data_IF_938428014723
#
_entry.id   IF_938428014723
#
_cell.length_a   1.000
_cell.length_b   1.000
_cell.length_c   1.000
_cell.angle_alpha   90.00
_cell.angle_beta   90.00
_cell.angle_gamma   90.00
#
_symmetry.space_group_name_H-M   'P 1'
#
loop_
_entity.id
_entity.type
_entity.pdbx_description
1 polymer ?
#
# COMPACT_ATOMS: atom_id res chain seq x y z
N UNK A 1 19.57 -14.26 -1.75
CA UNK A 1 18.15 -14.26 -1.09
C UNK A 1 17.11 -13.55 -1.34
N UNK A 2 16.05 -14.04 -1.19
CA UNK A 2 14.32 -13.68 -2.07
C UNK A 2 14.69 -12.23 -1.51
N UNK A 3 13.63 -11.19 -2.49
CA UNK A 3 13.91 -9.54 -2.23
C UNK A 3 12.74 -9.19 -2.74
N UNK A 4 12.05 -8.45 -2.14
CA UNK A 4 10.89 -7.63 -2.54
C UNK A 4 11.60 -6.35 -2.87
N UNK A 5 10.61 -5.91 -4.05
CA UNK A 5 10.89 -4.54 -4.50
C UNK A 5 9.55 -3.51 -4.61
N UNK A 6 9.46 -2.56 -3.96
CA UNK A 6 8.10 -1.47 -3.10
C UNK A 6 8.17 -0.68 -3.97
N UNK A 7 7.70 -0.13 -5.49
CA UNK A 7 7.40 0.56 -6.20
C UNK A 7 6.43 1.84 -5.70
N UNK A 8 6.61 2.91 -5.32
CA UNK A 8 5.11 4.24 -5.38
C UNK A 8 5.67 5.23 -4.19
N UNK A 9 4.71 5.69 -3.64
CA UNK A 9 4.91 6.62 -2.83
C UNK A 9 5.66 6.99 -1.33
N UNK A 10 5.95 7.98 -1.45
CA UNK A 10 6.28 7.98 0.54
C UNK A 10 6.36 9.42 0.51
N UNK A 11 5.08 9.61 2.02
CA UNK A 11 4.42 11.02 1.99
C UNK A 11 4.78 11.34 3.24
N UNK A 12 4.96 12.86 3.67
CA UNK A 12 4.92 13.30 5.09
C UNK A 12 3.75 13.45 5.41
N UNK A 13 3.00 13.05 6.32
CA UNK A 13 1.42 13.05 6.86
C UNK A 13 1.84 14.25 8.24
N UNK A 14 0.76 15.27 7.86
CA UNK A 14 0.32 15.97 8.59
C UNK A 14 -0.78 15.76 9.30
N UNK A 15 -1.16 15.23 10.07
CA UNK A 15 -1.79 14.35 10.99
C UNK A 15 -2.10 15.95 12.39
N UNK A 16 -3.85 16.08 11.96
CA UNK A 16 -4.29 17.32 12.64
C UNK A 16 -5.71 16.19 13.27
N UNK A 17 -5.41 16.53 15.14
CA UNK A 17 -6.42 15.83 15.86
C UNK A 17 -7.20 17.05 16.33
N UNK A 18 -8.30 17.02 15.61
CA UNK A 18 -9.43 18.28 15.91
C UNK A 18 -10.15 17.79 17.09
N UNK A 19 -10.65 18.98 18.34
CA UNK A 19 -10.83 19.16 19.28
C UNK A 19 -12.19 19.47 19.53
N UNK A 20 -12.83 20.18 18.01
CA UNK A 20 -13.84 20.59 18.17
C UNK A 20 -14.47 20.41 16.34
N UNK A 21 -15.52 20.38 15.87
CA UNK A 21 -15.38 21.24 14.51
C UNK A 21 -15.22 21.88 13.87
N UNK A 22 -14.28 21.33 12.62
CA UNK A 22 -13.53 22.28 11.64
C UNK A 22 -14.36 23.99 11.30
N UNK A 23 -13.92 24.88 11.65
CA UNK A 23 -14.59 26.17 12.07
C UNK A 23 -14.24 27.20 10.56
N UNK A 24 -15.07 27.20 10.07
CA UNK A 24 -14.89 28.16 8.46
C UNK A 24 -14.76 29.50 8.73
N UNK A 25 -13.46 30.32 7.94
CA UNK A 25 -13.07 31.63 8.19
C UNK A 25 -12.75 32.27 9.85
N UNK A 26 -12.49 30.75 10.58
CA UNK A 26 -11.78 31.58 11.98
C UNK A 26 -10.56 29.82 12.32
N UNK A 27 -10.02 30.30 13.62
CA UNK A 27 -9.32 29.22 13.77
C UNK A 27 -10.06 28.10 14.71
N UNK A 28 -9.48 26.51 14.20
CA UNK A 28 -10.01 25.32 15.26
C UNK A 28 -9.24 24.99 15.26
N UNK A 29 -8.80 24.86 16.83
CA UNK A 29 -7.69 23.80 17.98
C UNK A 29 -7.79 22.58 17.72
N UNK A 30 -6.48 22.14 17.43
CA UNK A 30 -6.12 21.09 17.16
C UNK A 30 -4.89 20.48 17.28
N UNK A 31 -4.31 19.17 17.82
CA UNK A 31 -3.11 18.94 17.90
C UNK A 31 -2.78 18.42 16.85
N UNK A 32 -1.31 19.00 16.65
CA UNK A 32 -0.58 18.45 15.23
C UNK A 32 0.68 17.57 15.35
N UNK A 33 0.94 16.73 14.37
CA UNK A 33 2.20 16.35 13.84
C UNK A 33 2.32 15.93 12.70
N UNK A 34 3.76 15.40 12.41
CA UNK A 34 4.05 15.10 11.53
C UNK A 34 4.49 13.67 11.40
N UNK A 35 4.09 12.80 10.70
CA UNK A 35 4.59 11.45 10.56
C UNK A 35 5.00 11.14 9.41
N UNK A 36 5.67 9.57 8.87
CA UNK A 36 6.47 9.17 7.62
C UNK A 36 4.92 8.34 7.12
N UNK A 37 4.41 8.37 5.64
CA UNK A 37 3.25 7.93 5.29
C UNK A 37 3.38 7.36 3.86
N UNK A 38 2.34 7.43 3.53
CA UNK A 38 2.62 6.38 1.99
C UNK A 38 2.92 5.31 1.65
N UNK A 39 1.51 4.62 1.09
CA UNK A 39 0.96 3.18 0.97
C UNK A 39 2.27 2.64 1.10
N UNK A 40 2.95 2.35 0.15
CA UNK A 40 4.06 1.40 -0.42
C UNK A 40 5.39 1.96 0.61
N UNK A 41 5.23 3.00 1.32
CA UNK A 41 6.60 3.34 2.39
C UNK A 41 6.06 2.27 3.64
N UNK A 42 4.97 3.01 3.86
CA UNK A 42 4.46 1.96 5.30
C UNK A 42 4.46 0.03 5.01
N UNK A 43 4.25 -0.32 3.59
CA UNK A 43 4.57 -1.36 3.84
C UNK A 43 6.05 -1.63 3.76
N UNK A 44 7.10 -1.21 3.42
CA UNK A 44 8.49 -1.11 2.91
C UNK A 44 8.78 -0.96 5.00
N UNK A 45 8.61 -0.22 5.84
CA UNK A 45 8.52 0.31 7.33
C UNK A 45 7.98 -1.39 7.68
N UNK A 46 7.09 -1.63 7.40
CA UNK A 46 6.23 -3.20 8.25
C UNK A 46 7.60 -4.33 7.58
N UNK A 47 7.75 -4.70 6.50
CA UNK A 47 8.39 -5.49 5.87
C UNK A 47 9.48 -5.47 6.67
N UNK A 48 10.77 -4.32 6.91
CA UNK A 48 11.80 -4.37 6.95
C UNK A 48 12.21 -4.56 8.91
N UNK A 49 10.29 -4.20 9.53
CA UNK A 49 10.18 -4.61 11.35
C UNK A 49 10.31 -5.92 11.04
N UNK A 50 9.37 -6.48 10.22
CA UNK A 50 9.02 -8.06 10.08
C UNK A 50 10.38 -8.88 9.96
N UNK A 51 11.81 -8.05 9.48
CA UNK A 51 13.04 -8.80 9.13
C UNK A 51 13.25 -9.80 7.64
N UNK A 52 12.22 -8.46 6.74
CA UNK A 52 12.29 -9.15 5.68
C UNK A 52 13.08 -8.14 4.34
N UNK A 53 14.33 -8.12 4.03
CA UNK A 53 14.95 -7.04 3.43
C UNK A 53 13.71 -6.41 2.14
N UNK A 54 14.35 -5.00 2.27
CA UNK A 54 13.60 -4.59 0.49
C UNK A 54 13.99 -3.25 -0.02
N UNK A 55 13.67 -3.08 -1.16
CA UNK A 55 14.35 -2.36 -2.11
C UNK A 55 12.81 -1.27 -2.49
N UNK A 56 12.77 -0.65 -1.33
CA UNK A 56 11.73 1.00 -1.97
C UNK A 56 12.49 1.83 -3.00
N UNK A 57 11.98 1.56 -3.92
CA UNK A 57 11.96 2.74 -5.28
C UNK A 57 10.87 3.44 -4.77
N UNK A 58 11.21 4.94 -4.53
CA UNK A 58 10.43 6.35 -4.64
C UNK A 58 11.41 7.29 -5.38
N UNK A 59 9.82 8.69 -5.04
CA UNK A 59 10.96 9.75 -5.34
C UNK A 59 10.49 10.89 -3.62
N UNK A 60 11.64 11.86 -3.66
CA UNK A 60 10.96 12.77 -2.82
C UNK A 60 11.95 14.38 -3.47
N UNK A 61 11.11 15.54 -3.18
CA UNK A 61 11.65 16.41 -3.10
C UNK A 61 12.81 16.50 -3.05
N UNK A 62 14.30 17.91 -3.19
CA UNK A 62 15.10 18.75 -2.74
C UNK A 62 14.91 19.95 -1.61
N UNK A 63 14.12 19.25 -0.70
CA UNK A 63 13.00 20.24 0.36
C UNK A 63 13.34 19.36 1.30
N UNK A 64 13.06 20.44 2.45
CA UNK A 64 13.13 20.06 4.31
C UNK A 64 12.35 18.84 4.21
N UNK A 65 11.44 18.62 3.83
CA UNK A 65 10.44 17.57 3.88
C UNK A 65 11.39 15.91 3.03
N UNK A 66 12.07 16.21 2.35
CA UNK A 66 12.61 15.16 1.39
C UNK A 66 14.16 14.65 2.27
N UNK A 67 14.86 15.48 2.89
CA UNK A 67 15.33 15.46 3.93
C UNK A 67 15.34 15.17 5.26
N UNK A 68 14.50 14.86 5.35
CA UNK A 68 13.15 14.54 6.95
C UNK A 68 12.78 13.04 6.44
N UNK A 69 12.46 13.18 5.18
CA UNK A 69 11.80 11.64 5.12
C UNK A 69 13.19 10.49 5.04
N UNK A 70 14.22 10.78 4.81
CA UNK A 70 15.59 9.96 4.36
C UNK A 70 16.07 9.65 6.12
N UNK A 71 16.13 11.15 6.53
CA UNK A 71 16.45 10.78 8.10
C UNK A 71 14.66 9.30 8.96
N UNK A 72 13.93 9.17 8.74
CA UNK A 72 12.82 8.65 8.69
C UNK A 72 13.32 7.79 7.99
N UNK A 73 13.26 7.15 7.37
CA UNK A 73 13.70 5.79 6.35
C UNK A 73 14.83 5.05 7.23
N UNK A 74 15.71 6.13 7.38
CA UNK A 74 17.27 5.49 8.02
C UNK A 74 16.72 4.51 9.65
N UNK A 75 15.61 5.45 10.44
CA UNK A 75 15.59 5.08 12.09
C UNK A 75 14.48 3.89 11.63
N UNK A 76 13.83 3.70 10.43
CA UNK A 76 13.27 2.60 10.33
C UNK A 76 14.00 1.19 9.87
N UNK A 77 15.21 1.76 9.55
CA UNK A 77 16.48 0.59 8.55
C UNK A 77 15.59 0.43 7.35
N UNK A 78 14.98 0.76 6.65
CA UNK A 78 14.86 1.03 5.81
C UNK A 78 16.06 1.76 4.21
N UNK A 79 16.58 1.29 3.22
CA UNK A 79 17.44 1.64 2.55
C UNK A 79 16.80 2.76 1.91
N UNK A 80 17.40 3.74 1.84
CA UNK A 80 17.05 5.09 0.95
C UNK A 80 17.30 5.06 -0.16
N UNK A 81 18.67 4.27 -0.43
CA UNK A 81 19.58 4.25 -2.13
C UNK A 81 18.98 4.32 -3.14
N UNK A 82 17.17 3.36 -3.11
CA UNK A 82 16.49 3.65 -4.41
C UNK A 82 15.63 4.69 -4.40
N UNK A 83 15.54 5.61 -3.79
CA UNK A 83 15.00 7.05 -3.49
C UNK A 83 14.88 8.18 -4.43
N UNK A 84 14.74 8.42 -5.28
CA UNK A 84 15.38 9.52 -5.82
C UNK A 84 15.00 10.86 -5.08
N UNK A 85 15.80 12.05 -5.10
CA UNK A 85 15.63 13.34 -4.90
C UNK A 85 16.12 14.21 -5.90
N UNK A 86 14.35 14.69 -6.35
CA UNK A 86 14.30 15.34 -7.41
C UNK A 86 14.60 17.20 -7.67
N UNK A 87 15.40 17.46 -8.35
CA UNK A 87 15.37 19.13 -8.25
C UNK A 87 14.51 19.93 -8.34
N UNK A 88 13.96 21.39 -8.07
CA UNK A 88 13.08 21.43 -7.67
C UNK A 88 11.17 21.23 -7.60
N UNK A 89 11.36 19.84 -7.14
CA UNK A 89 10.05 19.59 -6.91
C UNK A 89 9.69 19.12 -5.22
N UNK A 90 8.44 19.03 -4.94
CA UNK A 90 8.23 19.12 -3.58
C UNK A 90 8.32 17.61 -2.86
N UNK A 91 8.76 17.63 -2.19
CA UNK A 91 8.10 16.01 -1.43
C UNK A 91 6.30 15.25 -1.08
N UNK A 92 6.13 14.49 -2.08
CA UNK A 92 4.76 14.24 -1.32
C UNK A 92 4.13 14.22 0.49
N UNK A 93 3.19 14.76 0.66
CA UNK A 93 2.11 15.36 1.86
C UNK A 93 1.02 14.99 1.86
N UNK A 94 0.32 14.42 2.61
CA UNK A 94 -1.01 14.25 2.84
C UNK A 94 -1.36 14.86 4.29
N UNK A 95 -2.22 16.27 4.19
CA UNK A 95 -2.79 16.40 5.48
C UNK A 95 -4.00 15.64 5.71
N UNK A 96 -4.14 15.19 7.11
CA UNK A 96 -4.96 14.32 7.75
C UNK A 96 -5.61 14.67 8.85
N UNK A 97 -7.36 15.47 8.46
CA UNK A 97 -7.75 15.67 9.83
C UNK A 97 -8.47 14.75 10.42
N UNK A 98 -8.61 14.47 11.48
CA UNK A 98 -8.80 13.78 12.73
C UNK A 98 -10.13 14.13 13.40
N UNK A 99 -11.41 14.14 13.04
CA UNK A 99 -12.34 14.80 13.74
C UNK A 99 -12.83 13.76 15.63
N UNK A 100 -13.69 14.77 15.98
CA UNK A 100 -13.86 13.74 17.54
C UNK A 100 -14.41 12.52 17.34
N UNK A 101 -14.85 12.05 16.33
CA UNK A 101 -15.29 10.39 16.36
C UNK A 101 -14.16 9.63 15.96
N UNK A 102 -13.26 9.98 15.55
CA UNK A 102 -11.64 9.31 14.83
C UNK A 102 -11.94 9.74 13.16
N UNK A 103 -12.94 9.82 12.78
CA UNK A 103 -13.31 9.69 11.02
C UNK A 103 -12.04 10.89 10.29
N UNK A 104 -11.65 10.26 9.31
CA UNK A 104 -10.81 11.39 8.77
C UNK A 104 -10.51 11.41 7.27
N UNK A 105 -10.20 12.82 6.95
CA UNK A 105 -10.01 13.43 5.58
C UNK A 105 -9.09 14.00 5.41
N UNK A 106 -8.70 13.06 4.24
CA UNK A 106 -7.26 13.09 3.62
C UNK A 106 -7.16 13.76 2.16
N UNK A 107 -6.21 14.76 2.29
CA UNK A 107 -5.51 15.24 1.62
C UNK A 107 -4.60 15.52 0.87
N UNK A 108 -4.17 14.13 0.09
CA UNK A 108 -2.82 13.82 -1.09
C UNK A 108 -2.25 15.13 -1.49
N UNK A 109 -1.43 15.79 -1.48
CA UNK A 109 -0.58 16.55 -2.56
C UNK A 109 1.21 15.24 -2.74
N UNK A 110 1.10 14.61 -4.31
CA UNK A 110 1.99 13.88 -4.57
C UNK A 110 3.50 14.32 -4.77
N UNK A 111 3.72 15.24 -5.28
CA UNK A 111 4.51 16.26 -5.29
C UNK A 111 5.51 15.03 -6.38
N UNK A 112 6.52 14.95 -5.79
CA UNK A 112 7.94 14.18 -6.67
C UNK A 112 7.37 12.91 -6.83
N UNK A 113 6.36 12.47 -6.03
CA UNK A 113 5.88 10.95 -6.19
C UNK A 113 5.41 10.91 -8.01
N UNK A 114 5.09 11.52 -8.40
CA UNK A 114 4.57 11.69 -9.92
C UNK A 114 5.44 11.89 -10.64
N UNK A 115 6.89 11.86 -10.42
CA UNK A 115 8.24 12.46 -11.11
C UNK A 115 8.74 10.64 -11.64
N UNK A 116 8.24 9.86 -10.68
CA UNK A 116 9.44 8.43 -11.31
C UNK A 116 9.08 8.15 -12.56
N UNK A 117 9.94 7.41 -13.28
CA UNK A 117 10.33 6.90 -14.57
C UNK A 117 10.99 5.18 -14.35
N UNK A 118 10.51 4.30 -15.66
CA UNK A 118 11.82 3.01 -15.68
C UNK A 118 12.96 3.28 -16.32
N UNK A 119 13.40 3.21 -15.31
CA UNK A 119 14.84 3.20 -16.34
C UNK A 119 15.63 1.86 -16.08
N UNK A 120 16.86 1.20 -16.94
CA UNK A 120 17.78 0.54 -16.49
C UNK A 120 18.35 -0.30 -15.02
N UNK A 121 18.38 0.84 -14.11
CA UNK A 121 18.72 0.21 -12.74
C UNK A 121 16.71 0.00 -12.56
N UNK A 122 15.88 0.33 -12.42
CA UNK A 122 14.65 -0.09 -11.79
C UNK A 122 14.30 -1.28 -12.61
N UNK A 123 14.78 -1.15 -14.51
CA UNK A 123 14.48 -2.79 -14.94
C UNK A 123 15.40 -3.77 -14.23
N UNK A 124 16.96 -3.98 -13.93
CA UNK A 124 17.64 -4.63 -13.33
C UNK A 124 16.41 -5.27 -11.82
N UNK A 125 16.44 -3.84 -11.01
CA UNK A 125 16.04 -4.45 -9.59
C UNK A 125 14.64 -5.59 -9.73
N UNK A 126 13.57 -4.83 -10.95
CA UNK A 126 12.18 -5.59 -10.74
C UNK A 126 12.72 -7.12 -11.13
N UNK A 127 13.43 -7.50 -12.24
CA UNK A 127 14.36 -8.77 -12.65
C UNK A 127 15.23 -9.26 -11.88
N UNK A 128 15.96 -8.94 -10.62
CA UNK A 128 16.34 -9.33 -9.63
C UNK A 128 15.51 -9.51 -8.30
N UNK A 129 13.94 -9.30 -8.58
CA UNK A 129 13.44 -9.79 -6.98
C UNK A 129 12.50 -10.75 -7.82
N UNK A 130 12.16 -11.57 -6.30
CA UNK A 130 10.85 -12.32 -6.48
C UNK A 130 9.22 -12.12 -6.21
N UNK A 131 9.63 -10.55 -5.69
CA UNK A 131 7.96 -9.79 -5.84
C UNK A 131 8.27 -8.83 -5.79
N UNK A 132 7.36 -7.79 -6.76
CA UNK A 132 7.09 -6.46 -6.74
C UNK A 132 6.00 -6.07 -6.40
N UNK A 133 6.07 -5.18 -5.07
CA UNK A 133 4.65 -4.15 -4.32
C UNK A 133 4.22 -2.76 -5.20
N UNK A 134 3.28 -2.75 -5.82
CA UNK A 134 2.61 -1.55 -5.84
C UNK A 134 1.72 -0.87 -5.61
N UNK A 135 1.36 0.20 -4.93
CA UNK A 135 -0.16 0.69 -5.07
C UNK A 135 -0.78 1.09 -6.12
N UNK A 136 -2.20 0.91 -6.37
CA UNK A 136 -2.66 1.67 -7.21
C UNK A 136 -3.28 2.81 -7.69
N UNK A 137 -2.78 3.62 -6.56
CA UNK A 137 -2.56 4.95 -6.31
C UNK A 137 -1.79 5.37 -7.67
N UNK A 138 -0.63 4.84 -7.95
CA UNK A 138 -0.04 4.74 -9.31
C UNK A 138 -0.31 4.79 -10.25
N UNK A 139 -1.36 4.10 -10.79
CA UNK A 139 -2.35 4.04 -11.73
C UNK A 139 -3.55 4.95 -11.68
N UNK A 140 -3.98 6.27 -11.04
CA UNK A 140 -5.36 6.43 -10.68
C UNK A 140 -4.76 7.55 -11.37
N UNK A 141 -3.66 7.96 -11.60
CA UNK A 141 -3.55 9.68 -11.89
C UNK A 141 -2.87 9.50 -13.30
N UNK A 142 -3.17 10.70 -13.96
CA UNK A 142 -2.79 10.67 -15.30
C UNK A 142 -1.11 11.11 -15.67
N UNK A 143 -0.30 11.81 -14.95
CA UNK A 143 1.27 11.75 -14.47
C UNK A 143 1.59 10.34 -14.42
N UNK A 144 1.47 9.54 -13.45
CA UNK A 144 1.45 8.63 -13.08
C UNK A 144 1.58 7.24 -13.88
N UNK A 145 0.22 7.51 -14.78
CA UNK A 145 -0.44 5.94 -15.37
C UNK A 145 0.57 5.12 -16.09
N UNK A 146 1.47 6.19 -17.07
CA UNK A 146 2.57 5.38 -17.81
C UNK A 146 3.80 4.63 -17.39
N UNK A 147 4.19 5.73 -15.99
CA UNK A 147 5.00 4.82 -15.54
C UNK A 147 5.06 3.23 -14.98
N UNK A 148 3.22 3.35 -14.40
CA UNK A 148 2.73 2.24 -13.18
C UNK A 148 2.70 0.91 -14.67
N UNK A 149 2.27 1.07 -16.15
CA UNK A 149 2.25 0.48 -17.08
C UNK A 149 3.40 0.04 -17.45
N UNK A 150 4.67 1.05 -17.38
CA UNK A 150 5.90 0.73 -18.04
C UNK A 150 6.54 -0.49 -16.95
N UNK A 151 6.12 0.07 -15.25
CA UNK A 151 6.60 -1.28 -14.15
C UNK A 151 5.54 -2.39 -14.66
N UNK A 152 4.31 -2.58 -14.75
CA UNK A 152 4.01 -3.87 -15.54
C UNK A 152 4.53 -4.27 -16.33
N UNK A 153 4.15 -3.79 -17.49
CA UNK A 153 5.33 -4.25 -18.62
C UNK A 153 7.03 -4.89 -18.41
N UNK A 154 7.57 -4.23 -17.56
CA UNK A 154 9.05 -4.90 -16.88
C UNK A 154 8.90 -6.25 -16.44
N UNK A 155 7.61 -5.93 -15.20
CA UNK A 155 7.57 -7.55 -14.14
C UNK A 155 7.47 -8.44 -15.63
N UNK A 156 6.13 -8.26 -16.73
CA UNK A 156 5.65 -9.18 -17.19
C UNK A 156 6.57 -9.98 -18.45
N UNK A 157 7.97 -9.14 -18.55
CA UNK A 157 9.48 -9.53 -18.85
C UNK A 157 10.30 -10.33 -17.86
N UNK A 158 9.93 -10.83 -16.46
CA UNK A 158 10.40 -11.59 -15.75
C UNK A 158 10.05 -12.72 -15.01
N UNK A 159 10.85 -12.96 -14.21
CA UNK A 159 10.15 -14.51 -13.21
C UNK A 159 9.34 -14.12 -12.17
N UNK A 160 9.18 -12.52 -11.76
CA UNK A 160 8.95 -11.95 -10.59
C UNK A 160 7.34 -11.72 -10.48
N UNK A 161 7.08 -12.30 -9.20
CA UNK A 161 5.37 -12.06 -8.83
C UNK A 161 5.23 -10.29 -8.81
N UNK A 162 4.19 -10.07 -9.36
CA UNK A 162 3.01 -8.48 -8.84
C UNK A 162 2.15 -8.63 -8.00
N UNK A 163 2.40 -7.95 -7.61
CA UNK A 163 1.33 -7.32 -5.90
C UNK A 163 1.26 -5.77 -5.96
N UNK A 164 -0.50 -5.54 -6.10
CA UNK A 164 -1.23 -4.54 -6.38
C UNK A 164 -1.93 -4.38 -4.97
N UNK A 165 -1.91 -3.31 -4.26
CA UNK A 165 -3.07 -2.97 -3.35
C UNK A 165 -3.94 -2.17 -4.28
N UNK A 166 -5.38 -2.70 -4.10
CA UNK A 166 -6.23 -1.62 -4.62
C UNK A 166 -6.36 -0.05 -4.13
N UNK A 167 -5.98 0.42 -3.31
CA UNK A 167 -5.20 1.61 -2.45
C UNK A 167 -6.69 2.44 -1.63
N UNK A 168 -7.84 2.69 -2.77
CA UNK A 168 -8.73 3.58 -2.34
C UNK A 168 -10.20 3.84 -3.04
N UNK A 169 -11.15 3.63 -2.04
CA UNK A 169 -12.34 3.51 -3.45
C UNK A 169 -12.97 4.68 -4.38
N UNK A 170 -12.41 6.17 -3.37
CA UNK A 170 -13.19 7.05 -4.08
C UNK A 170 -12.11 7.43 -5.16
N UNK A 171 -10.47 7.10 -5.50
CA UNK A 171 -9.98 7.18 -6.57
C UNK A 171 -10.39 6.00 -7.60
N UNK A 172 -10.74 5.07 -6.87
CA UNK A 172 -11.13 3.92 -7.84
C UNK A 172 -12.54 4.42 -8.96
N UNK A 173 -13.80 5.10 -8.22
CA UNK A 173 -14.65 5.66 -8.65
C UNK A 173 -14.23 6.79 -9.45
N UNK A 174 -13.62 7.54 -9.15
CA UNK A 174 -13.19 8.64 -9.80
C UNK A 174 -12.23 8.62 -11.23
N UNK A 175 -11.89 7.12 -11.45
CA UNK A 175 -10.96 6.99 -12.26
C UNK A 175 -11.49 6.34 -13.52
N UNK A 176 -12.48 4.73 -12.57
CA UNK A 176 -13.13 3.86 -13.53
C UNK A 176 -13.24 3.24 -13.27
N UNK A 177 -14.16 2.50 -12.55
CA UNK A 177 -13.88 0.88 -11.58
C UNK A 177 -13.12 0.03 -13.14
N UNK A 178 -14.13 0.03 -14.25
CA UNK A 178 -13.95 -0.79 -15.24
C UNK A 178 -11.66 -0.54 -16.18
N UNK A 179 -11.50 0.44 -15.60
CA UNK A 179 -9.69 0.29 -15.99
C UNK A 179 -8.79 0.26 -14.98
N UNK A 180 -10.05 0.66 -14.02
CA UNK A 180 -9.26 0.08 -12.59
C UNK A 180 -8.60 -1.46 -12.62
N UNK A 181 -9.81 -2.16 -12.54
CA UNK A 181 -9.73 -3.52 -13.15
C UNK A 181 -9.26 -3.98 -13.92
N UNK A 182 -9.14 -3.55 -14.97
CA UNK A 182 -8.08 -4.20 -16.05
C UNK A 182 -6.54 -4.17 -15.80
N UNK A 183 -6.38 -2.81 -15.33
CA UNK A 183 -4.70 -2.57 -14.84
C UNK A 183 -4.48 -4.06 -13.45
N UNK A 184 -5.63 -4.21 -12.44
CA UNK A 184 -5.40 -5.05 -11.49
C UNK A 184 -5.46 -6.27 -12.18
N UNK A 185 -5.61 -6.43 -12.97
CA UNK A 185 -6.02 -8.07 -13.28
C UNK A 185 -4.51 -8.33 -14.20
N UNK A 186 -3.51 -7.93 -14.20
CA UNK A 186 -2.56 -7.57 -14.76
C UNK A 186 -1.51 -8.51 -13.07
N UNK A 187 -2.19 -8.40 -12.42
CA UNK A 187 -1.44 -8.82 -11.09
C UNK A 187 -1.29 -10.43 -10.85
N UNK A 188 -0.28 -10.61 -10.01
CA UNK A 188 -0.75 -12.24 -9.48
C UNK A 188 -1.32 -12.09 -8.60
N UNK A 189 -1.40 -11.10 -7.56
CA UNK A 189 -2.02 -10.99 -6.37
C UNK A 189 -2.98 -9.47 -6.25
N UNK A 190 -3.70 -9.38 -6.08
CA UNK A 190 -4.39 -7.97 -5.50
C UNK A 190 -4.88 -7.88 -4.27
N UNK A 191 -5.27 -6.89 -3.71
CA UNK A 191 -5.35 -7.07 -2.18
C UNK A 191 -6.32 -5.56 -2.11
N UNK A 192 -7.25 -5.82 -1.72
CA UNK A 192 -8.42 -5.26 -1.65
C UNK A 192 -8.85 -4.96 0.12
N UNK A 193 -10.21 -3.72 0.22
CA UNK A 193 -11.01 -3.82 1.28
C UNK A 193 -12.32 -3.92 1.04
N UNK A 194 -13.09 -3.96 1.59
CA UNK A 194 -14.67 -4.21 1.38
C UNK A 194 -15.04 -2.92 -0.18
N UNK A 195 -14.85 -1.79 0.89
CA UNK A 195 -15.13 -0.51 0.45
C UNK A 195 -14.53 -0.88 -1.23
N UNK A 196 -13.42 -1.06 -1.35
CA UNK A 196 -12.16 -0.98 -2.42
C UNK A 196 -13.15 -2.48 -3.28
N UNK A 197 -13.28 -3.23 -2.77
CA UNK A 197 -14.16 -4.32 -3.63
C UNK A 197 -15.49 -3.88 -3.90
N UNK A 198 -16.09 -3.55 -3.34
CA UNK A 198 -17.60 -2.38 -3.48
C UNK A 198 -17.35 -1.07 -4.54
N UNK A 199 -16.22 -0.93 -4.66
CA UNK A 199 -15.79 0.34 -5.63
C UNK A 199 -15.65 -0.49 -7.29
N UNK A 200 -14.94 -1.35 -7.11
CA UNK A 200 -14.58 -2.28 -8.02
C UNK A 200 -15.42 -3.12 -8.95
N UNK A 201 -16.84 -3.57 -7.62
CA UNK A 201 -17.46 -4.16 -8.40
C UNK A 201 -18.54 -2.99 -9.10
N UNK A 202 -18.73 -2.08 -9.09
CA UNK A 202 -19.64 -1.08 -9.92
C UNK A 202 -19.44 -1.80 -11.49
N UNK A 203 -20.80 -1.43 -12.10
CA UNK A 203 -20.42 -1.78 -13.70
C UNK A 203 -20.19 -2.71 -14.20
N UNK A 204 -19.61 -3.58 -12.81
CA UNK A 204 -18.44 -5.16 -12.88
C UNK A 204 -19.68 -6.52 -13.68
N UNK A 205 -19.41 -7.29 -14.96
CA UNK A 205 -20.04 -8.29 -15.14
C UNK A 205 -20.25 -9.45 -13.81
N UNK A 206 -20.88 -10.28 -14.35
CA UNK A 206 -21.13 -11.21 -13.21
C UNK A 206 -19.83 -11.72 -13.28
N UNK A 207 -19.57 -12.41 -11.90
CA UNK A 207 -18.21 -13.31 -12.10
C UNK A 207 -16.89 -12.28 -12.56
N UNK A 208 -16.63 -10.94 -12.45
CA UNK A 208 -15.94 -10.25 -12.89
C UNK A 208 -14.63 -10.80 -12.16
N UNK A 209 -14.66 -11.23 -10.42
CA UNK A 209 -13.58 -11.86 -9.95
C UNK A 209 -12.39 -12.86 -10.37
N UNK A 210 -13.12 -13.84 -11.75
CA UNK A 210 -12.50 -15.38 -12.62
C UNK A 210 -11.16 -13.83 -13.02
N UNK A 211 -10.86 -13.02 -13.83
CA UNK A 211 -10.36 -12.15 -14.33
C UNK A 211 -8.85 -12.25 -13.30
N UNK A 212 -9.11 -12.25 -11.61
CA UNK A 212 -7.71 -12.18 -10.93
C UNK A 212 -7.26 -13.58 -10.63
N UNK A 213 -5.82 -13.75 -10.92
CA UNK A 213 -5.38 -14.78 -10.79
C UNK A 213 -5.58 -14.86 -9.01
N UNK A 214 -5.31 -13.74 -8.28
CA UNK A 214 -5.50 -14.26 -6.96
C UNK A 214 -6.09 -12.30 -6.26
N UNK A 215 -7.24 -12.79 -5.84
CA UNK A 215 -7.96 -11.31 -4.80
C UNK A 215 -7.75 -11.63 -3.31
N UNK A 216 -7.39 -10.86 -2.43
CA UNK A 216 -7.25 -10.88 -1.18
C UNK A 216 -8.36 -10.09 -0.83
N UNK A 217 -9.43 -9.95 0.35
CA UNK A 217 -10.51 -9.31 0.45
C UNK A 217 -10.52 -8.54 2.00
N UNK A 218 -9.68 -7.84 2.11
CA UNK A 218 -9.79 -7.24 3.57
C UNK A 218 -10.93 -6.74 4.18
N UNK A 219 -11.35 -7.34 5.50
CA UNK A 219 -13.07 -7.65 5.79
C UNK A 219 -12.34 -6.67 7.05
N UNK A 220 -11.65 -6.14 7.87
CA UNK A 220 -11.46 -5.51 9.32
C UNK A 220 -11.36 -6.49 10.51
N UNK A 221 -12.34 -6.59 11.00
CA UNK A 221 -12.91 -7.57 12.53
C UNK A 221 -13.18 -8.52 11.56
N UNK A 222 -13.49 -8.78 11.00
CA UNK A 222 -13.98 -10.19 10.06
C UNK A 222 -12.65 -10.83 9.23
N UNK A 223 -11.91 -10.47 9.48
CA UNK A 223 -10.94 -10.61 8.81
C UNK A 223 -10.41 -10.67 7.77
N UNK A 224 -9.73 -11.92 6.70
CA UNK A 224 -10.05 -11.85 5.51
C UNK A 224 -9.95 -12.98 4.73
N UNK A 225 -10.74 -12.75 3.41
CA UNK A 225 -10.88 -13.76 2.54
C UNK A 225 -9.96 -13.76 1.28
N UNK A 226 -9.49 -14.72 1.00
CA UNK A 226 -8.68 -14.95 -0.31
C UNK A 226 -9.47 -15.93 -1.64
N UNK A 227 -9.87 -15.45 -2.56
CA UNK A 227 -9.91 -15.70 -3.87
C UNK A 227 -8.79 -16.05 -4.62
N UNK A 228 -9.21 -17.20 -5.18
CA UNK A 228 -8.47 -17.61 -6.49
C UNK A 228 -9.07 -17.92 -7.92
N UNK A 229 -9.10 -17.00 -8.52
CA UNK A 229 -9.71 -16.88 -9.89
C UNK A 229 -11.28 -16.95 -9.40
N UNK A 230 -11.91 -16.27 -8.60
CA UNK A 230 -13.37 -15.80 -8.12
C UNK A 230 -13.80 -16.90 -7.18
N UNK A 231 -12.87 -18.22 -7.25
CA UNK A 231 -13.18 -19.11 -5.55
C UNK A 231 -12.47 -19.30 -4.85
N UNK A 232 -13.27 -19.06 -3.58
CA UNK A 232 -12.77 -18.96 -1.91
C UNK A 232 -11.80 -20.32 -1.98
N UNK A 233 -10.72 -19.94 -1.09
CA UNK A 233 -9.56 -20.59 -1.04
C UNK A 233 -9.16 -20.56 0.32
N UNK A 234 -9.71 -19.65 0.90
CA UNK A 234 -9.46 -19.73 2.30
C UNK A 234 -9.89 -18.55 2.78
N UNK A 235 -10.55 -18.31 4.08
CA UNK A 235 -11.28 -17.51 4.81
C UNK A 235 -10.71 -17.41 6.10
N UNK A 236 -10.02 -16.28 7.08
CA UNK A 236 -9.58 -15.93 8.50
C UNK A 236 -10.45 -15.00 9.36
N UNK A 237 -10.52 -15.61 10.77
CA UNK A 237 -11.29 -14.05 11.53
C UNK A 237 -9.90 -13.40 11.89
N UNK A 238 -10.15 -12.30 11.80
CA UNK A 238 -8.78 -12.03 13.22
C UNK A 238 -9.73 -11.44 14.20
N UNK A 239 -8.17 -11.48 15.21
CA UNK A 239 -8.31 -11.64 16.90
C UNK A 239 -8.64 -10.48 17.00
N UNK A 240 -9.55 -10.30 17.98
CA UNK A 240 -9.84 -9.48 18.95
C UNK A 240 -9.40 -8.78 19.15
N UNK A 241 -8.90 -7.14 18.99
CA UNK A 241 -8.30 -6.23 19.65
C UNK A 241 -9.45 -5.06 20.12
N UNK A 242 -8.56 -4.18 21.29
CA UNK A 242 -9.29 -2.94 21.32
C UNK A 242 -8.22 -1.83 20.04
N UNK A 243 -8.87 -1.19 18.95
CA UNK A 243 -8.68 -0.31 18.08
C UNK A 243 -8.48 0.51 18.78
N UNK A 244 -7.20 1.02 18.50
CA UNK A 244 -6.37 2.74 18.58
C UNK A 244 -6.38 3.92 17.51
N UNK A 245 -5.79 3.13 16.56
CA UNK A 245 -5.77 4.09 14.78
C UNK A 245 -6.02 2.78 13.95
N UNK A 246 -6.39 2.87 13.02
CA UNK A 246 -6.99 1.43 11.40
C UNK A 246 -6.27 2.76 10.50
N UNK A 247 -4.93 3.84 10.53
CA UNK A 247 -4.00 4.33 9.74
C UNK A 247 -3.18 3.18 9.64
N UNK A 248 -3.09 3.16 7.99
CA UNK A 248 -1.74 1.86 7.59
C UNK A 248 -1.75 0.29 7.87
N UNK A 249 -3.34 -0.25 8.25
CA UNK A 249 -3.51 -1.40 8.97
C UNK A 249 -3.51 -2.21 7.65
N UNK A 250 -4.21 -1.78 6.63
CA UNK A 250 -3.67 -2.45 4.83
C UNK A 250 -2.20 -2.40 4.68
N UNK A 251 -1.77 -1.76 5.03
CA UNK A 251 0.25 -1.75 4.51
C UNK A 251 0.56 -2.52 5.51
N UNK A 252 0.18 -2.83 6.72
CA UNK A 252 1.00 -3.58 7.76
C UNK A 252 0.38 -5.65 7.70
N UNK A 253 -0.92 -5.13 7.16
CA UNK A 253 -1.66 -6.78 6.60
C UNK A 253 -0.93 -7.16 5.22
N UNK A 254 -0.83 -6.15 4.51
CA UNK A 254 0.56 -6.56 2.93
C UNK A 254 1.69 -6.93 3.59
N UNK A 255 2.48 -6.17 4.48
CA UNK A 255 3.67 -6.72 4.68
C UNK A 255 3.84 -8.00 5.18
N UNK A 256 2.85 -8.66 6.15
CA UNK A 256 2.46 -9.92 7.11
C UNK A 256 2.50 -10.86 6.05
N UNK A 257 1.63 -10.50 4.90
CA UNK A 257 1.32 -11.70 3.92
C UNK A 257 2.56 -11.50 2.90
N UNK A 258 2.96 -10.58 2.44
CA UNK A 258 4.23 -10.77 1.48
C UNK A 258 5.05 -11.53 3.09
N UNK A 259 5.59 -11.31 3.99
CA UNK A 259 6.77 -12.19 4.52
C UNK A 259 6.22 -13.79 4.57
N UNK A 260 5.21 -14.45 4.21
CA UNK A 260 4.91 -15.37 4.23
C UNK A 260 5.07 -15.76 2.91
N UNK A 261 4.57 -15.01 1.88
CA UNK A 261 4.65 -15.35 0.40
C UNK A 261 6.04 -15.41 -0.15
N UNK A 262 7.03 -14.64 0.30
CA UNK A 262 8.06 -14.53 0.00
C UNK A 262 9.04 -16.13 -0.05
N UNK A 263 8.57 -16.75 1.19
CA UNK A 263 9.38 -17.89 1.44
C UNK A 263 8.68 -19.54 0.49
N UNK A 264 7.54 -19.17 -0.16
CA UNK A 264 6.63 -19.75 -1.38
C UNK A 264 6.53 -19.58 -2.39
N UNK A 265 7.42 -19.73 -3.58
CA UNK A 265 7.94 -19.24 -4.43
C UNK A 265 6.80 -19.57 -5.71
N UNK A 266 6.05 -20.93 -5.87
CA UNK A 266 5.18 -21.07 -6.44
C UNK A 266 3.31 -21.16 -5.76
N UNK A 267 2.23 -20.06 -5.78
CA UNK A 267 1.51 -19.36 -5.17
C UNK A 267 0.24 -20.09 -6.04
N UNK A 268 0.46 -20.91 -7.01
CA UNK A 268 -0.61 -21.52 -7.65
C UNK A 268 -0.63 -23.06 -7.07
N UNK A 269 -0.04 -23.44 -6.78
CA UNK A 269 0.75 -24.74 -5.67
C UNK A 269 0.26 -24.98 -3.94
N UNK A 270 0.08 -23.71 -3.68
CA UNK A 270 0.01 -23.36 -2.55
C UNK A 270 -1.51 -24.13 -1.68
N UNK A 271 -1.32 -24.87 -1.12
CA UNK A 271 -2.71 -25.86 -0.09
C UNK A 271 -3.51 -24.88 0.90
N UNK A 272 -4.89 -25.26 0.38
CA UNK A 272 -5.54 -24.57 1.84
C UNK A 272 -5.23 -23.83 2.79
N UNK A 273 -4.10 -24.84 3.98
CA UNK A 273 -3.77 -24.72 4.84
C UNK A 273 -2.67 -23.40 5.12
N UNK A 274 -1.84 -23.19 3.66
CA UNK A 274 -0.99 -22.50 3.19
C UNK A 274 -1.18 -21.06 3.55
N UNK A 275 -2.90 -21.05 2.52
CA UNK A 275 -3.13 -19.89 2.10
C UNK A 275 -3.88 -19.37 3.73
N UNK A 276 -4.57 -20.36 4.52
CA UNK A 276 -5.27 -19.74 5.74
C UNK A 276 -3.57 -19.10 6.48
N UNK A 277 -2.57 -19.76 6.72
CA UNK A 277 -1.71 -19.52 7.58
C UNK A 277 -1.08 -18.14 7.42
N UNK A 278 -1.09 -17.63 5.86
CA UNK A 278 -0.43 -16.59 5.18
C UNK A 278 -1.23 -15.41 5.65
N UNK A 279 -2.78 -15.55 5.65
CA UNK A 279 -3.68 -14.81 5.87
C UNK A 279 -3.98 -14.32 7.65
N UNK A 280 -3.13 -15.71 8.30
CA UNK A 280 -3.44 -15.05 9.97
C UNK A 280 -2.47 -14.77 10.36
N UNK A 281 -1.37 -14.72 9.74
CA UNK A 281 -0.22 -13.80 9.70
C UNK A 281 0.00 -11.98 9.45
N UNK A 282 -0.99 -12.45 8.19
CA UNK A 282 -1.65 -10.72 8.10
C UNK A 282 -2.15 -9.96 8.45
N UNK A 283 -3.43 -10.86 9.15
CA UNK A 283 -4.21 -10.53 9.74
C UNK A 283 -3.77 -9.73 11.41
N UNK A 284 -2.78 -10.82 12.19
CA UNK A 284 -1.76 -10.22 13.34
C UNK A 284 -1.32 -8.81 12.77
N UNK A 285 -0.60 -9.06 11.94
CA UNK A 285 -0.01 -7.91 11.49
C UNK A 285 -0.79 -6.28 11.48
N UNK A 286 -1.74 -6.50 10.54
CA UNK A 286 -2.84 -5.64 10.96
C UNK A 286 -3.12 -5.26 12.38
N UNK A 287 -3.86 -6.09 13.00
CA UNK A 287 -3.96 -6.09 14.02
C UNK A 287 -2.81 -5.24 15.38
N UNK A 288 -1.70 -5.33 14.72
CA UNK A 288 -0.65 -5.00 16.10
C UNK A 288 -0.45 -3.58 15.54
N UNK A 289 -0.51 -3.05 14.04
CA UNK A 289 -0.60 -2.04 13.66
C UNK A 289 -1.85 -1.34 14.43
N UNK A 290 -2.88 -1.76 14.46
CA UNK A 290 -4.16 -0.83 14.89
C UNK A 290 -4.06 -0.44 17.11
N UNK A 291 -2.85 -1.25 16.88
CA UNK A 291 -2.57 -0.83 18.82
C UNK A 291 -2.22 0.33 19.02
N UNK A 292 -1.75 0.78 18.09
CA UNK A 292 -0.96 2.50 18.35
C UNK A 292 -1.20 3.45 17.36
N UNK A 293 -0.58 4.89 17.50
CA UNK A 293 -1.48 5.98 16.80
C UNK A 293 -0.46 6.17 15.44
N UNK A 294 -0.93 5.69 14.10
CA UNK A 294 0.02 6.12 12.72
C UNK A 294 0.52 4.65 12.26
N UNK A 295 0.55 5.08 11.24
CA UNK A 295 0.65 3.54 10.02
C UNK A 295 2.22 2.73 9.80
N UNK A 296 2.96 3.08 11.12
CA UNK A 296 3.80 2.56 10.90
C UNK A 296 4.63 1.67 12.65
N UNK A 297 5.09 0.66 12.65
CA UNK A 297 5.52 0.11 13.81
C UNK A 297 5.84 0.77 15.00
N UNK A 298 5.98 0.71 15.97
CA UNK A 298 6.59 1.53 17.20
C UNK A 298 8.27 1.19 17.00
N UNK A 299 9.18 2.07 17.00
CA UNK A 299 10.53 1.79 17.28
C UNK A 299 10.93 2.08 18.51
#
# INVERSE_FOLDING_TARGET
>A
MAQICIIGDINVDVVSLLSEPLQTNTDTIATNGITLGGSTCNVAVWLTHLGVPVNLVSAIGDDVLGAWVVTQLQAYGVSDKNVKSISNQRTGTCVILVDETGARSMMPDFGANLMQAVDSNLEQLIAASDIVVMSAYTFMRPQSTQFALDVLDSVAKSDCRMVIDAASSSPIQKFGAAKVRNYLARADLVLANEDEYAALSVDAPSGWENDFKNLIIKRGERGALWLNRGSEVASVAADPIEVVDTTGAGDAFCAGLLSQLLTRPDWNSLEVLDFAESLLVATRAAADNCKTIGAGPVI
#
